data_IF_967616245115
#
_entry.id   IF_967616245115
#
_cell.length_a   1.000
_cell.length_b   1.000
_cell.length_c   1.000
_cell.angle_alpha   90.00
_cell.angle_beta   90.00
_cell.angle_gamma   90.00
#
_symmetry.space_group_name_H-M   'P 1'
#
loop_
_entity.id
_entity.type
_entity.pdbx_description
1 polymer ?
#
# COMPACT_ATOMS: atom_id res chain seq x y z
N UNK A 1 -10.38 42.46 27.51
CA UNK A 1 -11.58 41.47 28.09
C UNK A 1 -10.75 40.30 28.53
N UNK A 2 -10.16 39.97 29.71
CA UNK A 2 -9.29 39.00 30.46
C UNK A 2 -10.16 38.18 31.16
N UNK A 3 -11.40 38.12 31.30
CA UNK A 3 -11.99 37.47 32.16
C UNK A 3 -13.17 36.80 31.58
N UNK A 4 -13.72 35.69 31.79
CA UNK A 4 -15.13 35.15 31.44
C UNK A 4 -16.16 34.77 32.41
N UNK A 5 -17.17 34.72 32.14
CA UNK A 5 -18.36 34.32 32.94
C UNK A 5 -18.27 32.73 32.92
N UNK A 6 -19.51 31.83 33.81
CA UNK A 6 -19.39 30.62 34.01
C UNK A 6 -19.82 30.12 32.43
N UNK A 7 -20.47 30.57 32.20
CA UNK A 7 -21.26 30.34 30.80
C UNK A 7 -20.41 30.15 29.65
N UNK A 8 -19.89 31.15 29.24
CA UNK A 8 -19.10 31.00 28.13
C UNK A 8 -17.25 30.15 28.65
N UNK A 9 -17.34 30.18 29.63
CA UNK A 9 -15.93 29.22 30.08
C UNK A 9 -16.70 27.83 29.95
N UNK A 10 -17.80 27.46 30.40
CA UNK A 10 -18.09 25.70 30.15
C UNK A 10 -18.39 25.88 28.29
N UNK A 11 -18.98 26.48 27.66
CA UNK A 11 -19.14 26.89 26.35
C UNK A 11 -17.29 26.41 25.39
N UNK A 12 -16.55 27.02 25.89
CA UNK A 12 -15.32 26.76 25.41
C UNK A 12 -14.52 25.40 25.56
N UNK A 13 -15.02 25.34 27.04
CA UNK A 13 -14.22 23.97 27.30
C UNK A 13 -15.15 22.85 27.09
N UNK A 14 -16.44 22.77 26.38
CA UNK A 14 -17.10 21.84 26.45
C UNK A 14 -17.33 20.59 27.63
N UNK A 15 -17.82 21.40 28.84
CA UNK A 15 -17.68 20.18 29.84
C UNK A 15 -18.75 20.96 31.17
N UNK A 16 -19.16 19.86 32.00
CA UNK A 16 -20.08 19.99 32.71
C UNK A 16 -19.83 20.82 34.04
N UNK A 17 -20.17 22.19 34.59
CA UNK A 17 -20.11 23.03 35.57
C UNK A 17 -19.30 22.27 36.58
N UNK A 18 -19.25 20.91 37.10
CA UNK A 18 -18.05 20.30 38.36
C UNK A 18 -16.72 20.13 37.59
N UNK A 19 -17.01 20.34 36.12
CA UNK A 19 -15.29 20.30 36.03
C UNK A 19 -14.83 21.47 35.66
N UNK A 20 -15.45 22.44 35.59
CA UNK A 20 -14.80 23.58 35.47
C UNK A 20 -14.79 24.42 37.05
N UNK A 21 -15.54 23.84 37.84
CA UNK A 21 -15.18 23.97 39.23
C UNK A 21 -14.26 23.24 40.09
N UNK A 22 -13.86 21.93 39.81
CA UNK A 22 -12.67 21.53 40.27
C UNK A 22 -11.40 21.73 39.60
N UNK A 23 -11.12 22.30 38.22
CA UNK A 23 -9.83 22.84 37.85
C UNK A 23 -9.89 23.92 38.30
N UNK A 24 -10.83 24.87 38.68
CA UNK A 24 -10.22 25.95 40.16
C UNK A 24 -10.23 25.48 41.11
N UNK A 25 -10.64 24.94 41.67
CA UNK A 25 -10.46 24.28 43.16
C UNK A 25 -8.85 23.82 43.02
N UNK A 26 -8.35 23.00 41.83
CA UNK A 26 -6.78 22.51 41.84
C UNK A 26 -6.04 23.42 41.45
N UNK A 27 -6.61 25.20 41.53
CA UNK A 27 -5.43 25.88 40.74
C UNK A 27 -5.08 26.19 39.92
N UNK A 28 -6.02 25.19 38.35
CA UNK A 28 -5.71 25.26 36.75
C UNK A 28 -6.51 26.37 36.28
N UNK A 29 -7.47 27.02 36.54
CA UNK A 29 -8.23 28.12 35.95
C UNK A 29 -8.02 28.68 37.60
N UNK A 30 -7.81 30.26 37.02
CA UNK A 30 -7.61 31.16 38.08
C UNK A 30 -9.14 31.98 37.89
N UNK A 31 -9.77 31.96 39.08
CA UNK A 31 -11.39 32.71 39.05
C UNK A 31 -11.60 33.58 39.72
N UNK A 32 -12.13 34.95 39.73
CA UNK A 32 -12.50 35.53 40.96
C UNK A 32 -13.54 36.58 41.09
N UNK A 33 -14.33 36.55 42.41
CA UNK A 33 -15.83 37.20 42.25
C UNK A 33 -16.12 37.92 41.44
N UNK A 34 -17.29 37.80 40.67
CA UNK A 34 -18.07 38.83 39.40
C UNK A 34 -17.57 40.46 40.26
N UNK A 35 -17.22 41.73 39.48
CA UNK A 35 -17.60 42.88 40.63
C UNK A 35 -19.08 43.46 40.78
N UNK A 36 -19.60 43.19 39.90
CA UNK A 36 -20.94 43.46 39.58
C UNK A 36 -22.35 42.39 40.66
N UNK A 37 -21.87 41.32 40.54
CA UNK A 37 -22.47 40.25 41.93
C UNK A 37 -21.49 39.14 42.44
N UNK A 38 -21.01 39.82 43.77
CA UNK A 38 -20.32 38.85 44.49
C UNK A 38 -20.84 37.25 44.19
N UNK A 39 -21.57 36.93 44.17
CA UNK A 39 -22.31 35.69 44.15
C UNK A 39 -21.71 34.57 42.72
N UNK A 40 -21.22 35.70 42.26
CA UNK A 40 -20.61 34.71 40.46
C UNK A 40 -19.40 35.19 40.57
N UNK A 41 -19.17 34.23 39.69
CA UNK A 41 -17.29 33.90 39.32
C UNK A 41 -17.25 34.37 38.01
N UNK A 42 -15.75 35.12 37.98
CA UNK A 42 -15.27 34.95 36.58
C UNK A 42 -13.44 34.28 36.35
N UNK A 43 -13.47 33.75 34.95
CA UNK A 43 -12.47 32.99 35.13
C UNK A 43 -11.58 33.52 34.21
N UNK A 44 -10.33 33.19 34.39
CA UNK A 44 -9.28 33.93 33.49
C UNK A 44 -9.59 33.31 32.12
N UNK A 45 -9.53 34.19 31.02
CA UNK A 45 -9.37 33.11 30.25
C UNK A 45 -8.40 32.43 29.33
N UNK A 46 -7.14 33.19 29.38
CA UNK A 46 -6.17 32.02 28.83
C UNK A 46 -6.41 31.09 29.50
N UNK A 47 -6.29 30.72 30.77
CA UNK A 47 -6.21 29.64 31.79
C UNK A 47 -7.02 28.00 30.62
N UNK A 48 -8.44 29.04 30.96
CA UNK A 48 -9.65 28.51 30.07
C UNK A 48 -9.18 27.85 28.39
N UNK A 49 -8.69 28.96 27.85
CA UNK A 49 -8.16 28.07 26.50
C UNK A 49 -6.98 27.38 26.34
N UNK A 50 -6.05 27.43 27.36
CA UNK A 50 -5.21 26.85 27.31
C UNK A 50 -5.01 25.34 27.77
N UNK A 51 -6.57 24.95 28.23
CA UNK A 51 -7.06 23.87 29.24
C UNK A 51 -8.00 23.29 27.71
N UNK A 52 -8.96 23.92 27.08
CA UNK A 52 -9.31 23.68 26.11
C UNK A 52 -8.84 23.36 25.19
N UNK A 53 -7.56 23.59 24.40
CA UNK A 53 -6.51 23.54 23.27
C UNK A 53 -6.01 21.72 23.62
N UNK A 54 -5.71 21.45 24.87
CA UNK A 54 -5.17 20.48 25.46
C UNK A 54 -6.14 18.70 25.67
N UNK A 55 -7.34 19.48 25.96
CA UNK A 55 -8.22 18.67 25.51
C UNK A 55 -9.00 17.89 24.16
N UNK A 56 -9.02 18.87 22.75
CA UNK A 56 -9.30 19.03 21.94
C UNK A 56 -8.22 18.17 21.56
N UNK A 57 -6.65 18.51 21.97
CA UNK A 57 -5.34 18.53 21.11
C UNK A 57 -5.69 16.84 21.15
N UNK A 58 -5.58 15.82 22.77
CA UNK A 58 -5.53 14.33 23.20
C UNK A 58 -7.22 13.94 22.17
N UNK A 59 -8.18 14.46 22.39
CA UNK A 59 -9.08 13.71 21.54
C UNK A 59 -8.90 13.81 19.93
N UNK A 60 -8.19 14.32 19.26
CA UNK A 60 -7.32 14.52 17.96
C UNK A 60 -6.90 13.99 17.70
N UNK A 61 -6.06 13.72 18.53
CA UNK A 61 -4.73 12.46 18.56
C UNK A 61 -5.44 10.94 18.70
N UNK A 62 -6.37 10.59 19.07
CA UNK A 62 -7.31 9.50 19.97
C UNK A 62 -7.76 9.08 18.16
N UNK A 63 -8.65 10.09 17.79
CA UNK A 63 -9.56 9.17 16.60
C UNK A 63 -8.52 9.43 14.98
N UNK A 64 -7.49 10.71 15.10
CA UNK A 64 -6.54 10.05 13.82
C UNK A 64 -5.57 9.14 13.87
N UNK A 65 -5.20 8.45 14.96
CA UNK A 65 -4.57 7.63 15.34
C UNK A 65 -5.08 6.66 14.97
N UNK A 66 -6.25 5.51 14.99
CA UNK A 66 -6.72 4.31 14.52
C UNK A 66 -7.55 4.38 13.01
N UNK A 67 -8.14 5.91 12.86
CA UNK A 67 -8.73 5.95 11.44
C UNK A 67 -7.48 6.19 10.06
N UNK A 68 -6.34 6.63 10.64
CA UNK A 68 -5.57 7.32 9.15
C UNK A 68 -4.83 5.95 8.88
N UNK A 69 -4.57 4.58 10.02
CA UNK A 69 -4.01 3.50 9.66
C UNK A 69 -4.76 2.93 8.34
N UNK A 70 -6.58 2.72 8.24
CA UNK A 70 -7.28 2.25 7.96
C UNK A 70 -7.54 3.24 6.97
N UNK A 71 -7.44 2.97 5.07
CA UNK A 71 -8.19 4.04 4.51
C UNK A 71 -8.36 5.64 4.88
N UNK A 72 -8.18 6.04 6.48
CA UNK A 72 -8.06 7.04 6.70
C UNK A 72 -7.09 8.47 6.24
N UNK A 73 -6.87 9.58 6.66
CA UNK A 73 -5.84 10.61 6.13
C UNK A 73 -5.01 10.09 5.83
N UNK A 74 -3.39 10.75 5.01
CA UNK A 74 -2.70 10.16 4.67
C UNK A 74 -1.35 10.00 5.33
N UNK A 75 -1.17 9.15 5.76
CA UNK A 75 0.31 8.84 7.09
C UNK A 75 1.27 9.55 7.19
N UNK A 76 1.92 9.28 5.88
CA UNK A 76 3.21 9.92 5.50
C UNK A 76 3.08 10.40 4.03
N UNK A 77 3.92 11.44 3.49
CA UNK A 77 3.85 12.52 2.37
C UNK A 77 4.60 11.43 1.68
N UNK A 78 3.66 11.51 0.20
CA UNK A 78 4.27 10.96 -0.93
C UNK A 78 4.23 11.85 -1.98
N UNK A 79 5.29 11.70 -2.83
CA UNK A 79 5.16 12.26 -4.34
C UNK A 79 4.72 11.22 -5.48
N UNK A 80 4.52 10.15 -5.33
CA UNK A 80 5.22 8.88 -6.39
C UNK A 80 3.28 8.77 -6.96
N UNK A 81 2.32 8.67 -6.15
CA UNK A 81 1.26 8.02 -6.49
C UNK A 81 0.21 8.74 -6.11
N UNK A 82 -1.06 8.70 -6.29
CA UNK A 82 -2.14 9.29 -5.61
C UNK A 82 -3.48 8.15 -6.28
N UNK A 83 -4.80 8.29 -5.44
CA UNK A 83 -6.11 7.53 -6.15
C UNK A 83 -7.04 9.17 -6.01
N UNK A 84 -6.89 10.07 -6.77
CA UNK A 84 -7.65 11.54 -6.62
C UNK A 84 -8.56 11.83 -7.92
N UNK A 85 -9.84 12.40 -7.78
CA UNK A 85 -10.64 12.86 -9.04
C UNK A 85 -10.98 11.81 -10.00
N UNK A 86 -11.43 10.27 -9.35
CA UNK A 86 -11.40 8.86 -10.45
C UNK A 86 -10.53 8.73 -11.17
N UNK A 87 -9.41 9.25 -10.85
CA UNK A 87 -7.69 8.70 -11.58
C UNK A 87 -6.91 8.20 -10.63
N UNK A 88 -5.83 7.28 -11.20
CA UNK A 88 -4.82 6.45 -10.41
C UNK A 88 -3.57 7.64 -10.87
N UNK A 89 -3.11 8.47 -10.05
CA UNK A 89 -2.05 9.06 -11.09
C UNK A 89 -0.40 8.65 -10.05
N UNK A 90 0.38 8.56 -11.33
CA UNK A 90 1.96 8.50 -10.77
C UNK A 90 2.47 9.65 -11.81
N UNK A 91 3.12 10.16 -10.67
CA UNK A 91 3.61 11.94 -10.62
C UNK A 91 3.00 12.61 -11.57
N UNK A 92 1.43 12.67 -11.11
CA UNK A 92 0.73 13.28 -11.74
C UNK A 92 0.38 13.41 -13.16
N UNK A 93 0.48 11.89 -13.68
CA UNK A 93 -0.03 11.37 -14.78
C UNK A 93 -1.01 10.09 -14.87
N UNK A 94 -1.93 9.76 -15.31
CA UNK A 94 -3.20 8.70 -15.07
C UNK A 94 -2.42 7.66 -15.82
N UNK A 95 -2.02 6.89 -14.79
CA UNK A 95 -2.11 5.32 -15.35
C UNK A 95 -2.42 4.33 -16.24
N UNK A 96 -3.69 4.98 -16.18
CA UNK A 96 -4.80 3.70 -17.52
C UNK A 96 -4.44 4.63 -18.74
N UNK A 97 -3.85 5.82 -19.03
CA UNK A 97 -3.20 6.72 -19.88
C UNK A 97 -1.79 6.20 -20.23
N UNK A 98 -0.91 5.78 -19.47
CA UNK A 98 0.19 5.49 -19.30
C UNK A 98 0.47 4.11 -19.69
N UNK A 99 -0.52 3.39 -19.45
CA UNK A 99 -1.02 1.66 -19.78
C UNK A 99 -1.00 1.78 -20.93
N UNK A 100 -1.28 2.27 -22.18
CA UNK A 100 -1.91 2.39 -22.91
C UNK A 100 -0.22 2.42 -23.97
N UNK A 101 0.60 2.97 -23.80
CA UNK A 101 1.80 3.24 -24.43
C UNK A 101 3.09 2.89 -23.96
N UNK A 102 3.39 2.73 -22.66
CA UNK A 102 5.01 2.86 -22.13
C UNK A 102 4.98 1.65 -21.51
N UNK A 103 6.40 1.15 -21.55
CA UNK A 103 7.11 -0.33 -21.10
C UNK A 103 6.76 0.28 -19.44
N UNK A 104 7.25 -0.87 -18.78
CA UNK A 104 7.44 -1.06 -16.76
C UNK A 104 8.89 -0.18 -16.38
N UNK A 105 9.58 -0.33 -17.49
CA UNK A 105 11.00 0.52 -17.39
C UNK A 105 10.87 1.98 -17.81
N UNK A 106 10.05 2.43 -18.44
CA UNK A 106 9.81 3.99 -18.72
C UNK A 106 8.58 4.30 -17.14
N UNK A 107 7.65 3.40 -16.50
CA UNK A 107 7.32 3.82 -15.14
C UNK A 107 8.28 3.56 -13.93
N UNK A 108 9.39 2.48 -14.17
CA UNK A 108 10.12 2.88 -13.83
C UNK A 108 11.28 4.25 -13.45
N UNK A 109 11.67 4.71 -14.61
CA UNK A 109 12.34 5.65 -15.13
C UNK A 109 11.63 7.10 -14.31
N UNK A 110 9.85 6.99 -14.58
CA UNK A 110 9.05 8.12 -14.39
C UNK A 110 8.82 8.20 -12.55
N UNK A 111 8.76 6.88 -11.89
CA UNK A 111 8.89 6.98 -10.68
C UNK A 111 9.82 7.23 -9.50
N UNK A 112 11.04 6.60 -10.24
CA UNK A 112 12.45 6.95 -9.77
C UNK A 112 13.14 7.98 -10.03
N UNK A 113 12.79 9.16 -10.56
CA UNK A 113 13.05 10.14 -11.15
C UNK A 113 14.18 10.13 -11.83
N UNK A 114 14.21 9.26 -12.80
CA UNK A 114 15.49 9.03 -13.47
C UNK A 114 15.66 10.29 -15.19
N UNK A 115 16.49 10.73 -15.19
CA UNK A 115 17.03 11.56 -16.35
C UNK A 115 16.82 10.22 -17.52
N UNK A 116 16.98 11.06 -19.06
CA UNK A 116 17.03 10.17 -19.94
C UNK A 116 18.02 9.40 -20.04
N UNK A 117 19.42 9.73 -19.64
CA UNK A 117 20.83 9.12 -19.48
C UNK A 117 20.63 7.87 -18.43
N UNK A 118 19.82 8.01 -17.59
CA UNK A 118 19.94 7.21 -16.56
C UNK A 118 18.97 6.63 -16.64
N UNK A 119 17.77 6.63 -16.95
CA UNK A 119 16.90 5.91 -18.15
C UNK A 119 17.59 4.64 -18.63
N UNK A 120 18.23 5.76 -19.96
CA UNK A 120 18.61 4.48 -20.64
C UNK A 120 20.34 3.66 -20.45
N UNK A 121 20.69 4.04 -19.28
CA UNK A 121 21.83 3.36 -18.43
C UNK A 121 20.95 2.09 -17.67
N UNK A 122 19.91 2.23 -16.81
CA UNK A 122 19.47 1.52 -16.52
C UNK A 122 18.90 0.42 -16.75
N UNK A 123 17.85 0.59 -18.50
CA UNK A 123 17.10 -0.38 -19.38
C UNK A 123 18.34 -0.16 -20.54
N UNK A 124 19.43 -0.49 -20.64
CA UNK A 124 20.07 -1.06 -22.58
C UNK A 124 19.35 -1.59 -23.12
N UNK A 125 18.50 -1.21 -24.19
CA UNK A 125 18.15 -1.52 -25.57
C UNK A 125 18.53 -2.97 -25.80
N UNK A 126 19.52 -3.59 -25.58
CA UNK A 126 20.26 -4.35 -25.61
C UNK A 126 20.76 -5.84 -24.96
N UNK A 127 20.64 -5.29 -23.61
CA UNK A 127 21.73 -5.77 -22.46
C UNK A 127 20.78 -6.84 -21.70
N UNK A 128 20.89 -8.25 -21.54
CA UNK A 128 21.01 -9.03 -20.43
C UNK A 128 21.48 -8.16 -19.59
N UNK A 129 20.82 -7.63 -18.32
CA UNK A 129 21.68 -7.08 -17.40
C UNK A 129 22.86 -8.26 -16.75
N UNK A 130 23.71 -7.96 -16.54
CA UNK A 130 24.45 -9.11 -15.75
C UNK A 130 24.01 -8.87 -14.44
N UNK A 131 23.51 -10.96 -14.71
CA UNK A 131 23.21 -11.18 -13.38
C UNK A 131 24.29 -11.96 -12.88
N UNK A 132 24.62 -11.78 -11.17
CA UNK A 132 25.22 -12.38 -10.67
C UNK A 132 25.31 -14.19 -10.94
N UNK A 133 26.40 -14.63 -11.07
CA UNK A 133 26.27 -15.91 -11.70
C UNK A 133 25.27 -16.96 -10.66
N UNK A 134 24.06 -17.43 -11.01
CA UNK A 134 23.41 -18.37 -10.09
C UNK A 134 24.10 -19.10 -9.41
N UNK A 135 23.72 -19.31 -8.01
CA UNK A 135 24.85 -19.89 -7.28
C UNK A 135 24.35 -21.50 -7.32
N UNK A 136 25.15 -22.60 -7.30
CA UNK A 136 25.19 -23.91 -7.56
C UNK A 136 24.44 -24.63 -7.27
N UNK A 137 23.59 -25.65 -7.36
CA UNK A 137 22.49 -26.45 -7.88
C UNK A 137 22.23 -26.45 -6.24
N UNK A 138 21.01 -25.57 -5.88
CA UNK A 138 20.34 -26.05 -4.87
C UNK A 138 19.06 -26.55 -4.70
N UNK A 139 18.40 -27.37 -4.75
CA UNK A 139 16.75 -27.65 -4.98
C UNK A 139 16.02 -26.98 -5.44
N UNK A 140 15.85 -26.70 -7.22
CA UNK A 140 14.73 -25.80 -7.68
C UNK A 140 13.57 -25.44 -6.41
N UNK A 141 13.37 -23.93 -6.04
CA UNK A 141 12.46 -23.59 -5.64
C UNK A 141 11.09 -24.15 -5.67
N UNK A 142 10.37 -24.44 -4.96
CA UNK A 142 9.08 -25.36 -5.06
C UNK A 142 8.23 -24.22 -5.94
N UNK A 143 8.06 -23.17 -5.78
CA UNK A 143 7.21 -21.86 -6.63
C UNK A 143 8.05 -20.71 -6.87
N UNK A 144 7.56 -19.99 -7.81
CA UNK A 144 7.78 -18.60 -8.54
C UNK A 144 8.35 -17.60 -7.24
N UNK A 145 6.82 -17.65 -6.02
CA UNK A 145 6.90 -16.94 -4.69
C UNK A 145 7.91 -17.19 -3.98
N UNK A 146 8.60 -18.97 -3.38
CA UNK A 146 9.93 -19.01 -3.01
C UNK A 146 11.07 -18.74 -3.85
N UNK A 147 11.21 -18.41 -4.79
CA UNK A 147 12.03 -18.28 -5.62
C UNK A 147 12.43 -17.03 -5.53
N UNK A 148 11.59 -16.10 -5.58
CA UNK A 148 11.61 -14.58 -5.14
C UNK A 148 12.15 -14.26 -4.04
N UNK A 149 11.19 -14.99 -3.11
CA UNK A 149 11.97 -14.71 -1.70
C UNK A 149 13.14 -15.01 -1.29
N UNK A 150 13.69 -16.39 -1.94
CA UNK A 150 14.86 -16.38 -1.45
C UNK A 150 16.02 -15.41 -2.35
N UNK A 151 15.69 -15.02 -3.49
CA UNK A 151 16.46 -14.48 -4.38
C UNK A 151 16.70 -13.16 -2.83
N UNK A 152 15.66 -12.13 -2.72
CA UNK A 152 15.66 -11.04 -2.12
C UNK A 152 16.34 -11.37 -0.95
N UNK A 153 16.11 -12.81 -0.04
CA UNK A 153 16.55 -12.63 0.74
C UNK A 153 18.37 -12.80 1.17
N UNK A 154 19.07 -13.29 -0.26
CA UNK A 154 20.03 -13.50 -0.45
C UNK A 154 20.76 -12.24 -0.73
N UNK A 155 20.34 -11.21 -1.48
CA UNK A 155 20.40 -10.24 -1.56
C UNK A 155 20.75 -9.24 -0.40
N UNK A 156 19.64 -9.02 0.49
CA UNK A 156 19.34 -8.51 1.89
C UNK A 156 20.88 -8.77 2.37
N UNK A 157 21.42 -9.76 2.42
CA UNK A 157 22.30 -10.54 3.19
C UNK A 157 23.74 -9.94 2.34
N UNK A 158 23.52 -9.05 1.18
CA UNK A 158 24.65 -8.70 1.08
C UNK A 158 25.00 -7.39 0.33
N UNK A 159 23.70 -6.90 -0.12
CA UNK A 159 23.37 -5.41 -0.62
C UNK A 159 23.96 -4.81 0.68
N UNK A 160 24.50 -3.20 0.06
CA UNK A 160 24.93 -2.84 1.39
C UNK A 160 24.00 -1.90 1.95
N UNK A 161 23.95 -1.09 3.07
CA UNK A 161 23.13 -0.25 3.76
C UNK A 161 22.76 1.11 2.77
N UNK A 162 21.47 1.57 2.32
CA UNK A 162 20.71 2.55 1.90
C UNK A 162 21.25 3.84 1.82
N UNK A 163 21.72 4.44 3.61
CA UNK A 163 22.00 5.04 4.27
C UNK A 163 23.34 5.70 3.52
N UNK A 164 23.12 6.85 2.85
CA UNK A 164 24.62 7.76 2.61
C UNK A 164 24.99 7.64 1.36
N UNK A 165 24.21 6.86 0.47
CA UNK A 165 24.79 6.36 -0.95
C UNK A 165 24.00 7.57 -1.56
N UNK A 166 24.74 7.22 -3.03
CA UNK A 166 24.21 8.44 -4.03
C UNK A 166 22.96 8.04 -4.97
N UNK A 167 22.12 9.04 -5.06
CA UNK A 167 20.74 8.52 -5.65
C UNK A 167 20.95 7.39 -6.90
N UNK A 168 22.21 7.79 -7.72
CA UNK A 168 22.27 7.09 -8.77
C UNK A 168 22.63 5.82 -8.64
N UNK A 169 23.55 5.25 -7.99
CA UNK A 169 24.01 4.27 -7.17
C UNK A 169 22.40 3.10 -6.50
N UNK A 170 21.57 4.16 -5.66
CA UNK A 170 20.19 3.62 -5.16
C UNK A 170 19.95 3.42 -6.79
N UNK A 171 19.16 4.09 -7.78
CA UNK A 171 18.77 3.43 -8.63
C UNK A 171 19.06 2.44 -9.53
N UNK A 172 20.22 2.57 -9.72
CA UNK A 172 21.16 1.63 -10.02
C UNK A 172 20.91 -0.02 -9.81
N UNK A 173 20.79 -0.02 -8.41
CA UNK A 173 20.62 -1.29 -7.39
C UNK A 173 19.04 -1.48 -7.59
N UNK A 174 18.21 -0.61 -8.11
CA UNK A 174 16.85 -1.06 -7.86
C UNK A 174 16.39 -1.43 -9.16
N UNK A 175 16.69 -1.16 -10.10
CA UNK A 175 16.87 -2.14 -11.39
C UNK A 175 17.66 -3.61 -10.98
N UNK A 176 18.61 -3.26 -10.67
CA UNK A 176 19.20 -5.00 -10.19
C UNK A 176 18.04 -5.78 -9.34
N UNK A 177 17.57 -5.38 -8.32
CA UNK A 177 16.59 -5.72 -7.47
C UNK A 177 15.24 -6.22 -8.13
N UNK A 178 14.94 -5.63 -9.09
CA UNK A 178 13.76 -5.79 -10.10
C UNK A 178 13.93 -7.00 -10.61
N UNK A 179 14.98 -6.91 -11.30
CA UNK A 179 15.78 -7.61 -12.43
C UNK A 179 16.01 -8.93 -11.94
N UNK A 180 16.71 -9.28 -10.33
CA UNK A 180 16.91 -10.14 -9.96
C UNK A 180 15.29 -10.96 -8.95
N UNK A 181 14.11 -10.26 -9.13
CA UNK A 181 13.33 -10.49 -8.97
C UNK A 181 12.41 -11.38 -9.68
N UNK A 182 12.40 -10.51 -11.06
CA UNK A 182 11.77 -11.34 -12.36
C UNK A 182 12.73 -12.70 -12.59
N UNK A 183 14.09 -12.63 -12.85
CA UNK A 183 15.01 -14.01 -13.09
C UNK A 183 14.28 -14.87 -12.41
N UNK A 184 13.83 -14.92 -10.76
CA UNK A 184 13.90 -15.74 -10.10
C UNK A 184 12.64 -16.32 -10.07
N UNK A 185 11.72 -15.52 -9.93
CA UNK A 185 10.06 -15.86 -10.51
C UNK A 185 10.18 -16.79 -12.00
N UNK A 186 10.34 -16.12 -12.65
CA UNK A 186 10.64 -16.85 -14.16
C UNK A 186 11.77 -18.25 -14.34
N UNK A 187 12.55 -17.74 -13.29
CA UNK A 187 13.45 -19.08 -13.35
C UNK A 187 14.85 -19.26 -14.83
N UNK A 188 14.52 -17.72 -15.53
CA UNK A 188 15.22 -17.29 -16.77
C UNK A 188 15.80 -16.14 -16.78
N UNK A 189 16.84 -16.10 -17.27
CA UNK A 189 18.12 -14.48 -17.36
C UNK A 189 17.62 -14.28 -19.02
N UNK A 190 16.62 -13.74 -19.33
CA UNK A 190 16.53 -13.41 -21.02
C UNK A 190 16.86 -11.81 -20.93
N UNK A 191 16.58 -11.66 -21.98
CA UNK A 191 17.21 -9.93 -22.64
C UNK A 191 15.96 -9.24 -22.96
N UNK A 192 15.69 -7.89 -23.10
CA UNK A 192 14.66 -7.15 -23.89
C UNK A 192 13.91 -7.02 -22.01
N UNK A 193 12.70 -6.00 -22.32
CA UNK A 193 11.57 -5.49 -21.53
C UNK A 193 11.57 -6.93 -20.39
N UNK A 194 10.55 -6.49 -19.23
CA UNK A 194 10.16 -7.20 -18.26
C UNK A 194 8.86 -7.88 -19.02
N UNK A 195 7.90 -7.28 -19.50
CA UNK A 195 6.98 -7.83 -20.82
C UNK A 195 7.44 -8.44 -21.56
N UNK A 196 8.20 -8.38 -22.53
CA UNK A 196 8.87 -9.33 -23.23
C UNK A 196 9.37 -10.53 -22.70
N UNK A 197 10.19 -10.48 -21.53
CA UNK A 197 10.99 -11.73 -21.08
C UNK A 197 9.95 -12.71 -20.38
N UNK A 198 9.37 -11.98 -19.61
CA UNK A 198 7.74 -12.49 -18.82
C UNK A 198 6.68 -13.46 -19.79
N UNK A 199 6.59 -12.94 -21.35
CA UNK A 199 5.73 -13.64 -22.33
C UNK A 199 6.84 -14.74 -22.92
N UNK A 200 8.03 -14.43 -23.08
CA UNK A 200 8.94 -15.58 -23.61
C UNK A 200 8.75 -16.56 -22.28
N UNK A 201 8.49 -16.56 -21.34
CA UNK A 201 8.77 -17.29 -19.76
C UNK A 201 7.42 -18.29 -20.16
N UNK A 202 6.94 -17.59 -20.72
CA UNK A 202 5.19 -18.11 -20.71
C UNK A 202 4.50 -18.37 -21.89
N UNK A 203 5.66 -18.22 -23.07
CA UNK A 203 5.43 -18.89 -24.73
C UNK A 203 4.00 -18.41 -25.12
N UNK A 204 4.07 -17.08 -24.87
CA UNK A 204 2.86 -16.23 -25.45
C UNK A 204 3.23 -14.76 -25.80
N UNK A 205 4.43 -14.64 -26.86
CA UNK A 205 5.03 -13.48 -27.31
C UNK A 205 3.76 -12.48 -27.85
N UNK A 206 2.58 -13.23 -28.02
CA UNK A 206 1.68 -12.58 -29.45
C UNK A 206 0.82 -11.65 -27.88
N UNK A 207 0.88 -12.30 -26.65
CA UNK A 207 0.14 -11.68 -25.91
C UNK A 207 1.11 -10.67 -24.64
N UNK A 208 1.89 -10.12 -25.21
CA UNK A 208 3.04 -9.24 -24.60
C UNK A 208 2.06 -7.60 -24.65
N UNK A 209 1.70 -7.42 -25.28
CA UNK A 209 1.53 -6.06 -24.90
C UNK A 209 0.00 -6.09 -23.67
N UNK A 210 -0.93 -7.09 -23.69
CA UNK A 210 -1.46 -7.21 -22.47
C UNK A 210 -0.73 -7.61 -21.16
N UNK A 211 0.26 -8.05 -21.04
CA UNK A 211 1.06 -8.25 -20.09
C UNK A 211 2.24 -6.93 -19.80
N UNK A 212 2.03 -6.17 -20.59
CA UNK A 212 3.00 -4.58 -20.06
C UNK A 212 1.75 -4.07 -19.80
N UNK A 213 0.73 -3.86 -20.40
CA UNK A 213 -0.55 -3.11 -19.88
C UNK A 213 -0.48 -3.41 -18.03
N UNK A 214 -0.49 -4.58 -17.52
CA UNK A 214 -1.13 -5.45 -16.23
C UNK A 214 0.03 -4.76 -15.51
N UNK A 215 1.29 -4.59 -16.05
CA UNK A 215 2.64 -4.29 -15.32
C UNK A 215 2.36 -2.79 -15.14
N UNK A 216 2.24 -1.90 -16.16
CA UNK A 216 1.91 -0.95 -15.89
C UNK A 216 0.92 -0.27 -14.56
N UNK A 217 0.21 -0.87 -14.58
CA UNK A 217 -1.37 -0.65 -14.15
C UNK A 217 -0.84 -1.02 -12.51
N UNK A 218 -0.08 -2.25 -12.42
CA UNK A 218 0.27 -2.80 -10.87
C UNK A 218 1.71 -1.79 -10.70
N UNK A 219 2.31 -0.94 -11.19
CA UNK A 219 3.52 -0.01 -10.84
C UNK A 219 3.58 0.32 -9.69
N UNK A 220 2.38 1.16 -9.35
CA UNK A 220 2.34 1.25 -7.56
C UNK A 220 0.65 1.78 -7.48
N UNK A 221 0.68 1.81 -6.17
CA UNK A 221 -0.74 1.67 -5.56
C UNK A 221 -0.62 1.89 -4.16
N UNK A 222 -0.24 3.85 -4.30
CA UNK A 222 0.28 4.50 -2.74
C UNK A 222 0.68 3.70 -1.67
N UNK A 223 0.58 4.47 -0.16
CA UNK A 223 0.90 3.81 0.81
C UNK A 223 0.00 2.46 1.36
N UNK A 224 0.05 1.40 0.53
CA UNK A 224 -0.65 0.25 1.16
C UNK A 224 -0.10 -0.46 2.05
N UNK A 225 -0.61 -1.66 2.49
CA UNK A 225 0.70 -2.30 3.29
C UNK A 225 1.59 -2.75 2.96
N UNK A 226 1.50 -3.52 2.03
CA UNK A 226 3.25 -3.90 1.70
C UNK A 226 4.49 -2.80 0.84
N UNK A 227 3.94 -1.36 0.84
CA UNK A 227 4.24 -0.18 0.43
C UNK A 227 4.98 0.53 1.98
N UNK A 228 3.81 0.17 2.99
CA UNK A 228 4.44 0.62 3.64
C UNK A 228 5.36 -0.07 4.39
N UNK A 229 5.51 -1.47 4.76
CA UNK A 229 6.12 -2.44 5.41
C UNK A 229 7.85 -2.12 4.50
N UNK A 230 7.55 -1.88 3.34
CA UNK A 230 9.13 -1.87 2.74
C UNK A 230 9.91 -0.34 3.25
N UNK A 231 8.76 0.74 3.81
CA UNK A 231 9.19 1.93 4.20
C UNK A 231 9.83 2.06 5.57
N UNK A 232 8.93 1.16 6.26
CA UNK A 232 9.12 0.57 7.94
C UNK A 232 10.55 0.54 7.47
N UNK A 233 11.26 -0.75 6.89
CA UNK A 233 12.99 -1.49 6.86
C UNK A 233 13.58 0.19 6.18
N UNK A 234 13.27 0.41 5.05
CA UNK A 234 14.37 1.29 4.43
C UNK A 234 14.42 2.66 5.62
N UNK A 235 13.51 2.99 6.13
CA UNK A 235 13.89 3.98 7.37
C UNK A 235 14.31 3.39 8.37
N UNK A 236 14.97 1.95 8.57
CA UNK A 236 16.36 1.68 9.74
C UNK A 236 17.52 1.97 8.59
N UNK A 237 17.88 2.28 7.95
CA UNK A 237 18.59 2.06 6.67
C UNK A 237 19.02 1.05 6.19
N UNK A 238 18.12 0.40 6.13
CA UNK A 238 18.52 -1.38 5.37
C UNK A 238 18.34 -1.06 3.88
N UNK A 239 18.94 -1.96 3.29
CA UNK A 239 19.75 -2.28 1.66
C UNK A 239 18.05 -2.13 1.18
N UNK A 240 17.95 -1.70 -0.36
CA UNK A 240 16.91 -1.73 -1.11
C UNK A 240 16.60 -3.07 -1.08
N UNK A 241 16.88 -4.24 -1.42
CA UNK A 241 16.53 -5.57 -1.22
C UNK A 241 15.86 -5.84 -0.57
N UNK A 242 16.64 -5.33 1.33
CA UNK A 242 15.97 -6.03 2.02
C UNK A 242 14.36 -5.14 2.49
N UNK A 243 14.66 -3.69 2.02
CA UNK A 243 13.17 -3.62 1.88
C UNK A 243 11.87 -3.90 1.02
N UNK A 244 11.97 -4.49 -0.24
CA UNK A 244 11.59 -4.82 -1.04
C UNK A 244 11.50 -6.71 -0.62
N UNK A 245 12.10 -7.06 0.24
CA UNK A 245 11.80 -7.91 1.11
C UNK A 245 10.84 -8.11 1.82
N UNK A 246 10.79 -7.44 2.90
CA UNK A 246 9.71 -6.99 3.89
C UNK A 246 8.21 -6.27 3.04
N UNK A 247 8.43 -5.78 1.92
CA UNK A 247 7.01 -5.66 1.16
C UNK A 247 6.59 -6.70 0.44
N UNK A 248 7.59 -8.00 -0.07
CA UNK A 248 6.98 -8.56 -0.92
C UNK A 248 6.66 -9.91 0.03
N UNK A 249 7.00 -10.10 1.22
CA UNK A 249 6.43 -10.86 2.31
C UNK A 249 5.23 -10.61 2.53
N UNK A 250 5.14 -9.05 3.17
CA UNK A 250 3.61 -8.42 3.15
C UNK A 250 2.78 -8.71 2.22
N UNK A 251 3.32 -8.59 0.84
CA UNK A 251 1.93 -9.16 0.07
C UNK A 251 1.69 -10.18 0.57
N UNK A 252 2.48 -11.11 0.21
CA UNK A 252 1.71 -12.68 0.53
C UNK A 252 0.50 -12.72 1.79
N UNK A 253 0.63 -12.34 2.53
CA UNK A 253 -0.80 -11.97 3.53
C UNK A 253 -2.07 -12.08 2.45
N UNK A 254 -2.98 -13.01 3.09
CA UNK A 254 -4.26 -13.19 2.52
C UNK A 254 -5.57 -12.14 2.18
N UNK A 255 -4.88 -11.27 2.93
CA UNK A 255 -5.83 -9.83 2.73
C UNK A 255 -5.11 -8.70 2.02
N UNK A 256 -4.03 -9.33 1.02
CA UNK A 256 -3.31 -8.08 0.36
C UNK A 256 -3.08 -9.03 -0.89
N UNK A 257 -1.98 -9.65 -0.85
CA UNK A 257 -1.75 -10.48 -2.48
C UNK A 257 -2.49 -11.95 -2.61
N UNK A 258 -3.55 -12.31 -1.35
CA UNK A 258 -4.22 -13.54 -1.29
C UNK A 258 -5.38 -13.70 -2.28
N UNK A 259 -6.06 -12.61 -2.77
CA UNK A 259 -7.29 -12.54 -3.79
C UNK A 259 -7.60 -13.79 -4.94
N UNK A 260 -6.17 -13.29 -5.37
CA UNK A 260 -6.30 -14.97 -6.58
C UNK A 260 -6.30 -16.04 -6.23
N UNK A 261 -5.85 -16.61 -5.22
CA UNK A 261 -5.93 -17.68 -4.72
C UNK A 261 -7.50 -17.99 -4.34
N UNK A 262 -8.41 -17.51 -3.82
CA UNK A 262 -9.69 -17.46 -3.51
C UNK A 262 -10.42 -16.71 -4.60
N UNK A 263 -9.90 -16.19 -5.43
CA UNK A 263 -10.75 -16.17 -6.67
C UNK A 263 -10.84 -17.22 -7.55
N UNK A 264 -10.02 -17.98 -7.91
CA UNK A 264 -9.86 -19.72 -8.50
C UNK A 264 -10.71 -20.08 -7.99
N UNK A 265 -10.61 -20.55 -6.72
CA UNK A 265 -11.75 -21.03 -5.92
C UNK A 265 -13.01 -20.80 -6.13
N UNK A 266 -13.76 -19.32 -6.14
CA UNK A 266 -14.60 -18.85 -6.86
C UNK A 266 -15.33 -19.31 -7.90
N UNK A 267 -14.46 -19.13 -9.23
CA UNK A 267 -14.02 -19.96 -10.40
C UNK A 267 -14.92 -21.12 -10.61
N UNK A 268 -13.73 -21.58 -9.59
CA UNK A 268 -14.39 -23.39 -9.48
C UNK A 268 -15.57 -23.89 -9.65
N UNK A 269 -15.99 -23.37 -8.40
CA UNK A 269 -17.61 -23.55 -7.95
C UNK A 269 -18.56 -23.08 -9.46
N UNK A 270 -17.92 -21.87 -9.55
CA UNK A 270 -19.03 -21.28 -10.55
C UNK A 270 -19.27 -22.35 -11.85
N UNK A 271 -18.06 -23.11 -11.97
CA UNK A 271 -17.87 -23.79 -12.98
C UNK A 271 -18.36 -25.19 -12.92
N UNK A 272 -18.37 -25.76 -11.34
CA UNK A 272 -18.94 -26.86 -11.40
C UNK A 272 -20.70 -26.87 -10.64
N UNK A 273 -21.09 -25.21 -10.62
CA UNK A 273 -22.50 -25.20 -10.42
C UNK A 273 -22.52 -24.23 -11.45
N UNK A 274 -23.13 -23.14 -11.12
CA UNK A 274 -23.71 -21.44 -11.99
C UNK A 274 -22.71 -20.55 -11.09
N UNK A 275 -22.18 -19.17 -11.40
CA UNK A 275 -21.91 -18.07 -10.88
C UNK A 275 -23.15 -17.33 -9.67
N UNK A 276 -24.08 -17.53 -10.24
CA UNK A 276 -25.24 -17.66 -8.83
C UNK A 276 -24.86 -17.89 -7.44
N UNK A 277 -25.13 -19.36 -7.58
CA UNK A 277 -24.73 -20.28 -6.47
C UNK A 277 -23.23 -19.97 -5.93
N UNK A 278 -22.52 -19.32 -6.62
CA UNK A 278 -20.97 -19.42 -6.44
C UNK A 278 -20.98 -18.07 -5.14
N UNK A 279 -21.43 -16.83 -5.97
CA UNK A 279 -21.58 -16.02 -5.21
C UNK A 279 -22.56 -15.73 -4.30
N UNK A 280 -23.92 -16.46 -3.89
CA UNK A 280 -24.26 -16.36 -2.98
C UNK A 280 -23.52 -17.45 -1.72
N UNK A 281 -22.76 -18.55 -2.23
CA UNK A 281 -22.50 -19.40 -1.00
C UNK A 281 -20.79 -18.38 -0.22
N UNK A 282 -20.17 -18.17 -1.03
CA UNK A 282 -19.02 -17.10 -0.67
C UNK A 282 -20.01 -15.96 -0.07
N UNK A 283 -21.11 -14.99 0.17
CA UNK A 283 -21.60 -14.09 0.66
C UNK A 283 -22.10 -14.73 2.13
N UNK A 284 -22.71 -15.54 1.79
CA UNK A 284 -23.27 -17.44 3.34
C UNK A 284 -21.86 -17.15 3.96
N UNK A 285 -20.96 -17.24 4.04
CA UNK A 285 -19.60 -17.07 4.81
C UNK A 285 -19.18 -15.93 5.52
N UNK A 286 -19.91 -14.49 5.05
CA UNK A 286 -19.84 -13.27 5.71
C UNK A 286 -18.21 -12.62 5.06
N UNK A 287 -17.47 -13.27 4.42
CA UNK A 287 -16.26 -12.98 3.64
C UNK A 287 -16.38 -12.02 2.35
N UNK A 288 -15.60 -11.16 2.49
CA UNK A 288 -15.41 -10.29 1.00
C UNK A 288 -14.93 -11.01 -0.17
N UNK A 289 -16.13 -10.75 -1.20
CA UNK A 289 -16.32 -11.07 -2.29
C UNK A 289 -14.84 -10.75 -3.10
N UNK A 290 -13.68 -12.15 -3.60
CA UNK A 290 -12.58 -11.68 -3.57
C UNK A 290 -12.55 -11.43 -5.24
N UNK A 291 -11.76 -10.56 -5.42
CA UNK A 291 -11.61 -9.94 -7.09
C UNK A 291 -12.55 -8.72 -7.54
N UNK A 292 -13.47 -8.74 -6.22
CA UNK A 292 -14.61 -7.71 -6.42
C UNK A 292 -14.61 -6.47 -5.46
N UNK A 293 -14.93 -5.35 -5.63
CA UNK A 293 -15.24 -4.04 -4.91
C UNK A 293 -13.42 -3.72 -4.88
N UNK A 294 -13.67 -2.76 -4.24
CA UNK A 294 -12.25 -2.04 -3.85
C UNK A 294 -12.27 -0.54 -3.01
N UNK A 295 -12.03 -0.30 -1.47
CA UNK A 295 -12.58 0.38 -0.19
C UNK A 295 -12.04 1.94 -1.17
N UNK A 296 -11.11 2.08 -2.03
CA UNK A 296 -10.84 3.83 -2.80
C UNK A 296 -11.34 3.82 -4.04
N UNK A 297 -12.00 2.72 -4.58
CA UNK A 297 -12.71 2.77 -5.64
C UNK A 297 -14.25 2.41 -5.73
N UNK A 298 -15.05 3.81 -5.13
CA UNK A 298 -16.88 3.40 -4.58
C UNK A 298 -17.74 2.64 -6.54
N UNK A 299 -16.99 3.53 -7.35
CA UNK A 299 -17.48 3.39 -8.70
C UNK A 299 -16.69 2.25 -9.31
N UNK A 300 -15.93 1.25 -9.17
CA UNK A 300 -15.43 0.44 -9.34
C UNK A 300 -13.59 0.72 -10.03
N UNK A 301 -12.92 -0.46 -9.71
CA UNK A 301 -11.04 -0.09 -10.18
C UNK A 301 -11.15 0.07 -11.23
N UNK A 302 -10.65 1.80 -11.49
CA UNK A 302 -9.82 1.87 -12.57
C UNK A 302 -8.67 1.26 -13.11
N UNK A 303 -8.04 0.54 -12.70
CA UNK A 303 -6.53 -0.09 -13.24
C UNK A 303 -7.52 -1.52 -13.52
N UNK A 304 -8.63 -1.92 -13.53
CA UNK A 304 -9.60 -3.07 -13.77
C UNK A 304 -10.46 -2.48 -15.37
N UNK A 305 -11.15 -1.38 -14.96
CA UNK A 305 -11.28 -0.99 -16.03
C UNK A 305 -10.77 -0.47 -17.01
N UNK A 306 -9.10 -0.12 -16.75
CA UNK A 306 -8.81 0.02 -17.98
C UNK A 306 -8.04 -1.19 -18.99
N UNK A 307 -7.59 -2.09 -17.98
CA UNK A 307 -7.23 -3.24 -18.67
C UNK A 307 -8.75 -4.17 -19.35
N UNK A 308 -9.35 -4.35 -18.48
CA UNK A 308 -10.80 -4.70 -19.02
C UNK A 308 -11.28 -4.31 -20.83
N UNK A 309 -10.80 -3.36 -21.08
CA UNK A 309 -11.50 -2.99 -21.94
C UNK A 309 -10.57 -3.74 -23.31
N UNK A 310 -9.68 -4.39 -23.16
CA UNK A 310 -8.34 -5.13 -23.96
C UNK A 310 -8.82 -6.46 -23.66
N UNK A 311 -9.57 -6.96 -22.90
CA UNK A 311 -9.91 -8.32 -22.74
C UNK A 311 -11.16 -8.96 -23.33
N UNK A 312 -11.42 -10.24 -23.45
CA UNK A 312 -12.78 -10.67 -24.69
C UNK A 312 -13.32 -11.16 -22.68
N UNK A 313 -15.05 -11.12 -23.05
CA UNK A 313 -15.40 -11.55 -22.07
C UNK A 313 -15.73 -12.95 -21.82
N UNK A 314 -15.20 -13.56 -21.17
CA UNK A 314 -15.45 -15.34 -21.12
C UNK A 314 -16.22 -15.60 -20.31
N UNK A 315 -16.71 -16.85 -20.23
CA UNK A 315 -17.38 -18.04 -18.89
C UNK A 315 -16.49 -18.67 -18.12
N UNK A 316 -16.80 -18.49 -16.64
CA UNK A 316 -17.70 -18.22 -16.28
C UNK A 316 -17.43 -16.79 -15.78
N UNK A 317 -16.40 -15.92 -15.83
CA UNK A 317 -16.48 -14.78 -15.67
C UNK A 317 -17.07 -13.38 -15.75
N UNK A 318 -17.72 -13.35 -16.90
CA UNK A 318 -18.71 -12.92 -16.67
C UNK A 318 -19.91 -12.65 -16.50
N UNK A 319 -20.73 -14.12 -15.95
CA UNK A 319 -21.90 -14.39 -15.27
C UNK A 319 -21.19 -14.15 -13.83
N UNK A 320 -20.23 -14.27 -13.37
CA UNK A 320 -19.64 -13.55 -12.25
C UNK A 320 -19.46 -12.22 -11.83
N UNK A 321 -19.07 -11.70 -12.83
CA UNK A 321 -19.12 -10.35 -12.77
C UNK A 321 -20.82 -9.60 -12.25
N UNK A 322 -21.76 -10.22 -13.61
CA UNK A 322 -23.06 -9.48 -13.53
C UNK A 322 -23.81 -9.92 -12.18
N UNK A 323 -23.28 -10.99 -11.80
CA UNK A 323 -23.62 -12.06 -10.83
C UNK A 323 -23.38 -11.28 -9.10
N UNK A 324 -22.01 -11.08 -9.33
CA UNK A 324 -21.59 -9.89 -8.01
C UNK A 324 -22.45 -8.59 -8.05
N UNK A 325 -22.52 -8.26 -9.36
CA UNK A 325 -22.87 -6.91 -9.14
C UNK A 325 -24.57 -6.44 -8.61
N UNK A 326 -25.16 -7.65 -9.26
CA UNK A 326 -26.89 -8.33 -9.01
C UNK A 326 -26.84 -8.24 -7.24
N UNK A 327 -25.89 -9.04 -7.03
CA UNK A 327 -26.22 -9.70 -5.05
C UNK A 327 -25.24 -8.54 -4.35
N UNK A 328 -24.04 -8.24 -4.33
CA UNK A 328 -23.35 -7.58 -3.88
C UNK A 328 -22.99 -6.26 -4.35
N UNK A 329 -23.80 -5.61 -5.06
CA UNK A 329 -23.71 -4.36 -5.97
C UNK A 329 -21.93 -4.02 -5.76
N UNK A 330 -21.21 -5.45 -5.92
CA UNK A 330 -19.76 -4.68 -6.26
C UNK A 330 -19.10 -5.36 -7.56
N UNK A 331 -17.93 -4.60 -8.28
CA UNK A 331 -18.00 -4.45 -9.28
C UNK A 331 -16.11 -4.61 -9.46
N UNK A 332 -16.25 -5.59 -10.72
CA UNK A 332 -14.80 -6.01 -10.76
C UNK A 332 -13.82 -5.35 -10.32
N UNK A 333 -12.85 -5.56 -9.54
CA UNK A 333 -11.43 -4.58 -8.90
C UNK A 333 -10.15 -5.69 -10.42
N UNK A 334 -8.50 -5.07 -9.87
CA UNK A 334 -7.69 -5.41 -10.63
C UNK A 334 -7.22 -7.23 -10.56
N UNK A 335 -7.55 -7.50 -9.10
CA UNK A 335 -7.17 -9.12 -8.95
C UNK A 335 -8.11 -9.87 -10.09
N UNK A 336 -9.74 -9.21 -10.48
CA UNK A 336 -10.64 -10.26 -11.70
C UNK A 336 -10.06 -10.03 -13.13
N UNK A 337 -9.31 -8.73 -13.17
CA UNK A 337 -8.72 -8.51 -14.42
C UNK A 337 -7.59 -9.38 -15.20
N UNK A 338 -6.64 -9.61 -13.77
CA UNK A 338 -5.27 -10.44 -13.80
C UNK A 338 -5.86 -11.50 -13.69
N UNK A 339 -6.70 -12.21 -13.39
CA UNK A 339 -7.53 -13.52 -13.61
C UNK A 339 -8.26 -13.64 -15.09
N UNK A 340 -8.59 -12.58 -15.24
CA UNK A 340 -9.27 -12.99 -16.76
C UNK A 340 -7.94 -13.01 -17.63
N UNK A 341 -7.24 -12.05 -17.38
CA UNK A 341 -6.04 -11.58 -18.46
C UNK A 341 -5.37 -13.49 -18.78
N UNK A 342 -5.30 -13.68 -17.24
CA UNK A 342 -4.35 -15.10 -16.88
C UNK A 342 -5.16 -16.39 -18.16
N UNK A 343 -6.77 -16.72 -18.08
CA UNK A 343 -7.55 -17.44 -18.62
C UNK A 343 -7.48 -17.43 -20.50
N UNK A 344 -7.49 -15.76 -20.53
CA UNK A 344 -7.61 -15.86 -22.17
C UNK A 344 -6.46 -15.42 -22.62
N UNK A 345 -4.71 -15.45 -22.18
CA UNK A 345 -4.03 -15.96 -22.57
C UNK A 345 -3.09 -17.02 -22.55
N UNK A 346 -4.20 -18.36 -21.49
CA UNK A 346 -3.33 -19.47 -21.03
C UNK A 346 -2.25 -19.15 -20.33
N UNK A 347 -1.78 -18.14 -19.26
CA UNK A 347 -0.55 -17.75 -18.75
C UNK A 347 -0.41 -19.16 -17.41
N UNK A 348 0.31 -19.15 -17.31
CA UNK A 348 0.62 -20.12 -15.69
C UNK A 348 -0.47 -19.82 -14.64
N UNK A 349 -1.08 -20.69 -13.29
CA UNK A 349 -1.94 -20.62 -12.10
C UNK A 349 -1.32 -19.37 -11.54
N UNK A 350 0.48 -19.11 -11.13
CA UNK A 350 0.87 -17.92 -10.47
C UNK A 350 1.08 -17.15 -11.21
N UNK A 351 0.60 -16.44 -12.68
CA UNK A 351 0.56 -15.93 -13.19
C UNK A 351 0.04 -14.33 -12.54
N UNK A 352 -1.45 -14.23 -12.16
CA UNK A 352 -1.93 -13.50 -11.54
C UNK A 352 -1.02 -12.40 -10.53
N UNK A 353 -0.17 -13.45 -9.31
CA UNK A 353 0.68 -12.91 -8.57
C UNK A 353 2.02 -12.61 -8.81
N UNK A 354 2.51 -13.12 -10.42
CA UNK A 354 4.07 -12.56 -10.45
C UNK A 354 3.20 -11.08 -11.30
N UNK A 355 2.46 -10.98 -12.06
CA UNK A 355 2.48 -9.61 -12.47
C UNK A 355 2.22 -8.39 -11.66
N UNK A 356 1.67 -9.26 -10.65
CA UNK A 356 1.02 -8.13 -9.27
C UNK A 356 2.66 -7.71 -8.53
N UNK A 357 3.39 -8.73 -8.51
CA UNK A 357 4.44 -8.78 -7.57
C UNK A 357 5.74 -8.07 -8.20
N UNK A 358 5.89 -8.04 -9.71
CA UNK A 358 7.02 -7.65 -10.19
C UNK A 358 6.47 -5.51 -10.85
N UNK A 359 4.76 -5.91 -11.04
CA UNK A 359 4.99 -4.53 -11.14
C UNK A 359 5.01 -3.54 -9.94
N UNK A 360 4.54 -4.22 -9.11
CA UNK A 360 4.42 -3.35 -7.66
C UNK A 360 5.79 -3.38 -7.16
N UNK A 361 6.95 -4.16 -7.68
CA UNK A 361 8.30 -4.03 -7.19
C UNK A 361 8.98 -2.34 -7.78
N UNK A 362 8.47 -2.04 -8.73
CA UNK A 362 8.87 -0.49 -8.87
C UNK A 362 8.46 0.62 -8.00
N UNK A 363 6.90 0.38 -7.75
CA UNK A 363 6.28 1.40 -6.78
C UNK A 363 6.88 0.66 -5.45
N UNK A 364 7.53 0.09 -4.79
CA UNK A 364 8.19 -0.15 -3.71
C UNK A 364 9.29 0.47 -3.58
N UNK A 365 10.41 0.21 -4.71
CA UNK A 365 11.32 1.13 -4.84
C UNK A 365 11.43 2.44 -4.93
N UNK A 366 10.62 2.59 -5.74
CA UNK A 366 10.41 4.14 -5.75
C UNK A 366 10.04 4.98 -3.89
N UNK A 367 9.24 4.10 -3.32
CA UNK A 367 9.05 4.56 -2.17
C UNK A 367 10.25 4.38 -1.18
N UNK A 368 11.23 3.53 -1.75
CA UNK A 368 12.26 3.01 -0.98
C UNK A 368 13.53 4.16 -1.33
N UNK A 369 13.55 4.62 -2.53
CA UNK A 369 14.24 5.57 -2.88
C UNK A 369 13.56 7.25 -2.25
N UNK A 370 12.06 7.72 -2.07
CA UNK A 370 11.44 8.68 -1.58
C UNK A 370 12.10 8.48 0.09
N UNK A 371 11.85 7.46 0.76
CA UNK A 371 12.38 6.63 2.01
C UNK A 371 13.80 7.07 2.88
N UNK A 372 14.66 7.04 1.47
CA UNK A 372 16.08 7.08 1.65
C UNK A 372 16.30 8.61 1.77
N UNK A 373 15.88 9.53 1.02
CA UNK A 373 15.86 11.00 0.56
C UNK A 373 15.32 11.60 1.71
N UNK A 374 14.39 11.17 2.60
CA UNK A 374 13.56 11.37 3.95
C UNK A 374 14.23 11.55 4.87
N UNK A 375 15.05 10.47 4.76
CA UNK A 375 16.16 10.38 5.96
C UNK A 375 15.74 10.35 7.44
N UNK A 376 14.58 9.65 7.75
CA UNK A 376 13.64 9.80 9.24
C UNK A 376 13.20 8.76 9.64
N UNK A 377 13.56 8.13 10.48
CA UNK A 377 13.43 6.86 11.25
C UNK A 377 11.41 6.62 11.27
N UNK A 378 10.82 5.58 10.86
CA UNK A 378 9.42 5.00 11.51
C UNK A 378 9.47 4.57 12.44
N UNK A 379 9.05 5.17 13.08
CA UNK A 379 9.09 4.56 15.14
C UNK A 379 8.20 5.02 15.55
N UNK A 380 6.96 4.47 15.34
CA UNK A 380 5.16 4.74 16.21
C UNK A 380 5.73 4.12 17.75
N UNK A 381 4.83 4.87 18.62
CA UNK A 381 4.86 4.57 19.93
C UNK A 381 3.10 3.80 20.55
N UNK A 382 3.14 2.54 20.52
CA UNK A 382 1.80 2.05 21.26
C UNK A 382 1.24 2.74 22.41
N UNK A 383 -0.10 2.39 22.66
CA UNK A 383 -0.57 2.81 23.80
C UNK A 383 -0.95 1.95 24.80
N UNK A 384 0.00 1.78 25.39
CA UNK A 384 -0.16 0.42 26.50
C UNK A 384 -1.26 0.35 27.20
N UNK A 385 -2.05 -0.50 26.89
CA UNK A 385 -3.71 -0.55 27.18
C UNK A 385 -3.72 -2.40 28.34
N UNK A 386 -2.72 -2.56 28.71
CA UNK A 386 -2.47 -4.39 29.37
C UNK A 386 -2.29 -3.19 31.15
N UNK A 387 -2.18 -4.17 32.25
CA UNK A 387 -2.03 -3.88 33.69
C UNK A 387 -1.68 -2.85 34.33
N UNK A 388 -1.88 -1.57 34.77
CA UNK A 388 -0.93 -0.73 35.18
C UNK A 388 0.18 -1.42 35.83
N UNK A 389 1.09 -0.52 36.52
CA UNK A 389 2.42 -0.52 37.11
C UNK A 389 1.87 -0.81 38.71
N UNK A 390 2.01 -2.00 38.79
CA UNK A 390 1.90 -2.45 40.60
C UNK A 390 2.84 -1.18 41.25
N UNK A 391 2.49 -0.09 41.26
CA UNK A 391 3.55 1.11 42.44
C UNK A 391 2.92 0.15 43.53
N UNK A 392 4.09 -1.12 44.05
CA UNK A 392 4.30 -1.33 45.56
C UNK A 392 4.52 0.11 46.42
N UNK A 393 3.66 0.66 47.44
CA UNK A 393 4.75 1.88 47.97
C UNK A 393 5.55 1.23 49.24
N UNK A 394 6.37 0.91 48.94
CA UNK A 394 7.63 0.33 49.62
C UNK A 394 8.13 1.54 50.01
N UNK A 395 8.05 1.86 51.58
CA UNK A 395 8.72 2.34 52.19
C UNK A 395 10.36 1.90 51.90
N UNK A 396 11.14 2.93 51.14
CA UNK A 396 12.58 3.36 51.92
C UNK A 396 12.93 4.66 52.22
#
# INVERSE_FOLDING_TARGET
>A
MVWMTAAEALDVLNVRPQTLYANVSRGKIRAKPDDDDPRRSLYHRDDVLRMARRANGRRKVEIVSSEAMQYGDPVLPSSISTAADGKLLYRGHDAATLAENTSLEDIAALLWECDAAEAAALWPASASLPTAPAPAAQSAPESALAAGLLALARRSAVDAPSLGRAPADLRAEAAQVLVSLVDAMTGRSDAGSISTRLAHAWQVPQHEDLIRRALVLMADHELNASTFATRVAISTGASLAAGVLAGFTTLTGPLHGGAAKEFAQLIAHAQADNASSAVANWLASKRPLPAFGHPLYSDGDLRARALLKHLPKLKPYEELAATAEQQAGELPNIDYALALLTAHCGLPKDAPFILFAVGRCVGWLAHALEQVQANRLIRPRARYTGPAAIISAGIY
#
